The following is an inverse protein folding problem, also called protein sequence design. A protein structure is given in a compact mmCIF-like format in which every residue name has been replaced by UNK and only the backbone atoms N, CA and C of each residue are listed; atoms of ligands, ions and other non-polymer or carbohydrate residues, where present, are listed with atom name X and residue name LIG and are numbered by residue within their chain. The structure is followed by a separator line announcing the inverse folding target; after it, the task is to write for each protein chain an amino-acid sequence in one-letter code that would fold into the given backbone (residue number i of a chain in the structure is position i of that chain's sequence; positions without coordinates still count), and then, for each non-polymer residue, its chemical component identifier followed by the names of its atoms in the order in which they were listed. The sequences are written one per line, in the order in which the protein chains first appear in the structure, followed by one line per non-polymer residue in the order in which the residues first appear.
data_IF_062667689974
#
_entry.id   IF_062667689974
#
_cell.length_a   1.000
_cell.length_b   1.000
_cell.length_c   1.000
_cell.angle_alpha   90.00
_cell.angle_beta   90.00
_cell.angle_gamma   90.00
#
_symmetry.space_group_name_H-M   'P 1'
#
loop_
_entity.id
_entity.type
_entity.pdbx_description
1 polymer ?
#
# COMPACT_ATOMS: atom_id res chain seq x y z
N UNK A 1 -73.56 -0.42 17.49
CA UNK A 1 -74.40 0.12 16.60
C UNK A 1 -74.02 1.98 16.88
N UNK A 2 -73.52 2.53 16.23
CA UNK A 2 -73.10 4.17 16.00
C UNK A 2 -72.27 3.90 16.96
N UNK A 3 -70.71 4.30 16.41
CA UNK A 3 -70.15 4.90 15.35
C UNK A 3 -70.04 6.82 16.15
N UNK A 4 -69.41 7.06 16.22
CA UNK A 4 -68.71 8.12 15.28
C UNK A 4 -67.04 8.46 15.40
N UNK A 5 -66.55 9.06 14.56
CA UNK A 5 -64.95 9.33 14.17
C UNK A 5 -64.59 11.05 13.92
N UNK A 6 -63.22 10.59 14.30
CA UNK A 6 -62.16 12.00 13.78
C UNK A 6 -62.13 13.36 14.43
N UNK A 7 -60.92 13.63 15.17
CA UNK A 7 -60.56 15.01 14.46
C UNK A 7 -58.97 15.02 14.90
N UNK A 8 -58.11 14.76 14.03
CA UNK A 8 -57.28 16.33 13.86
C UNK A 8 -56.08 16.51 14.53
N UNK A 9 -55.04 15.70 14.54
CA UNK A 9 -53.49 16.20 14.95
C UNK A 9 -53.15 17.62 14.92
N UNK A 10 -51.83 17.61 15.95
CA UNK A 10 -50.98 18.46 15.83
C UNK A 10 -49.92 18.01 16.20
N UNK A 11 -48.32 18.62 15.72
CA UNK A 11 -47.17 18.28 16.33
C UNK A 11 -46.81 19.22 17.42
N UNK A 12 -45.18 18.89 18.52
CA UNK A 12 -44.53 17.80 18.28
C UNK A 12 -44.39 16.62 20.32
N UNK A 13 -43.08 17.34 20.84
CA UNK A 13 -41.75 17.66 20.60
C UNK A 13 -40.59 17.13 21.79
N UNK A 14 -39.47 16.91 21.11
CA UNK A 14 -38.43 17.30 21.70
C UNK A 14 -38.26 16.10 22.72
N UNK A 15 -36.65 15.03 22.53
CA UNK A 15 -35.60 14.73 23.40
C UNK A 15 -35.67 14.09 24.63
N UNK A 16 -34.92 13.08 24.78
CA UNK A 16 -33.63 12.07 24.73
C UNK A 16 -33.63 11.11 25.00
N UNK A 17 -32.53 10.40 25.32
CA UNK A 17 -31.49 9.95 24.16
C UNK A 17 -30.77 8.81 23.44
N UNK A 18 -30.82 8.41 22.26
CA UNK A 18 -30.57 7.22 21.87
C UNK A 18 -28.88 7.40 21.25
N UNK A 19 -28.30 6.50 22.26
CA UNK A 19 -26.73 6.31 21.94
C UNK A 19 -25.59 6.41 20.92
N UNK A 20 -25.84 7.31 19.91
CA UNK A 20 -25.77 7.43 18.57
C UNK A 20 -24.14 7.00 18.19
N UNK A 21 -23.49 5.78 18.02
CA UNK A 21 -22.64 4.77 18.14
C UNK A 21 -21.42 5.64 16.69
N UNK A 22 -21.41 6.86 16.36
CA UNK A 22 -20.62 7.88 15.31
C UNK A 22 -19.01 7.55 15.05
N UNK A 23 -18.85 6.01 14.93
CA UNK A 23 -17.48 5.97 14.55
C UNK A 23 -17.68 6.21 12.87
N UNK A 24 -17.63 7.23 12.37
CA UNK A 24 -17.10 7.52 10.82
C UNK A 24 -16.13 7.32 10.14
N UNK A 25 -16.17 5.72 9.98
CA UNK A 25 -15.30 5.20 9.15
C UNK A 25 -14.56 6.36 8.06
N UNK A 26 -13.06 6.42 7.68
CA UNK A 26 -12.67 7.18 6.91
C UNK A 26 -12.45 6.35 5.25
N UNK A 27 -14.02 6.68 5.31
CA UNK A 27 -14.41 5.69 3.94
C UNK A 27 -13.23 5.87 2.73
N UNK A 28 -12.89 4.67 1.97
CA UNK A 28 -11.80 4.53 1.17
C UNK A 28 -12.94 4.03 -0.12
N UNK A 29 -13.17 5.29 -0.43
CA UNK A 29 -13.99 5.68 -2.20
C UNK A 29 -13.63 4.36 -3.18
N UNK A 30 -12.35 3.38 -3.12
CA UNK A 30 -11.80 2.98 -3.92
C UNK A 30 -11.58 1.82 -3.31
N UNK A 31 -11.75 0.08 -4.31
CA UNK A 31 -11.70 -1.03 -3.94
C UNK A 31 -10.27 -1.60 -3.48
N UNK A 32 -10.01 -2.90 -3.19
CA UNK A 32 -8.19 -3.37 -3.46
C UNK A 32 -8.13 -3.08 -5.11
N UNK A 33 -6.59 -2.97 -5.18
CA UNK A 33 -5.86 -2.94 -6.08
C UNK A 33 -5.51 -4.21 -7.01
N UNK A 34 -6.85 -4.93 -7.35
CA UNK A 34 -6.26 -5.81 -8.12
C UNK A 34 -6.26 -5.35 -9.49
N UNK A 35 -4.84 -5.75 -10.06
CA UNK A 35 -4.10 -5.70 -11.24
C UNK A 35 -4.92 -5.98 -12.61
N UNK A 36 -6.31 -6.05 -12.94
CA UNK A 36 -6.75 -6.83 -13.69
C UNK A 36 -5.81 -7.07 -15.37
N UNK A 37 -5.48 -6.28 -15.68
CA UNK A 37 -4.97 -5.92 -16.83
C UNK A 37 -3.64 -6.92 -17.21
N UNK A 38 -2.58 -7.23 -16.00
CA UNK A 38 -1.46 -8.26 -15.88
C UNK A 38 -2.30 -9.70 -15.29
N UNK A 39 -3.13 -9.60 -14.55
CA UNK A 39 -4.00 -10.91 -14.46
C UNK A 39 -4.50 -11.44 -16.02
N UNK A 40 -5.22 -10.59 -16.68
CA UNK A 40 -5.71 -11.08 -18.00
C UNK A 40 -4.51 -11.06 -19.04
N UNK A 41 -3.51 -10.71 -19.20
CA UNK A 41 -2.57 -10.88 -19.75
C UNK A 41 -1.79 -12.27 -19.61
N UNK A 42 -1.35 -12.40 -17.86
CA UNK A 42 -0.80 -13.83 -17.40
C UNK A 42 -1.81 -14.78 -18.34
N UNK A 43 -2.95 -14.55 -17.90
CA UNK A 43 -3.69 -15.92 -18.25
C UNK A 43 -4.24 -16.48 -20.26
N UNK A 44 -3.86 -15.06 -20.39
CA UNK A 44 -3.60 -15.64 -21.90
C UNK A 44 -1.78 -16.23 -22.24
N UNK A 45 -1.47 -16.44 -21.31
CA UNK A 45 0.08 -16.04 -21.56
C UNK A 45 0.85 -15.15 -22.00
N UNK A 46 0.84 -13.87 -22.01
CA UNK A 46 1.52 -13.09 -22.44
C UNK A 46 2.10 -12.40 -20.83
N UNK A 47 3.40 -11.74 -21.43
CA UNK A 47 4.15 -11.16 -20.32
C UNK A 47 4.81 -10.10 -20.36
N UNK A 48 4.81 -9.09 -19.53
CA UNK A 48 5.60 -7.53 -19.69
C UNK A 48 7.01 -8.19 -19.68
N UNK A 49 7.38 -7.19 -20.93
CA UNK A 49 8.99 -6.74 -20.81
C UNK A 49 9.52 -5.80 -20.11
N UNK A 50 11.00 -6.03 -18.85
CA UNK A 50 11.15 -5.42 -18.15
C UNK A 50 12.66 -5.20 -17.99
N UNK A 51 12.99 -3.89 -18.35
CA UNK A 51 13.83 -2.85 -18.78
C UNK A 51 14.43 -2.21 -17.59
N UNK A 52 15.89 -2.43 -17.61
CA UNK A 52 16.49 -2.15 -16.28
C UNK A 52 17.86 -0.44 -16.63
N UNK A 53 18.00 0.63 -16.00
CA UNK A 53 18.96 1.52 -15.87
C UNK A 53 20.52 0.27 -15.76
N UNK A 54 21.27 1.42 -16.45
CA UNK A 54 22.82 0.39 -15.77
C UNK A 54 23.11 0.89 -14.27
N UNK A 55 22.03 1.38 -13.40
CA UNK A 55 22.80 1.07 -11.92
C UNK A 55 21.22 0.19 -11.61
N UNK A 56 21.16 -0.46 -12.29
CA UNK A 56 19.94 -2.06 -11.77
C UNK A 56 18.56 -1.17 -11.02
N UNK A 57 18.15 -0.02 -11.92
CA UNK A 57 16.98 0.27 -11.06
C UNK A 57 15.80 -0.14 -12.28
N UNK A 58 14.63 -0.07 -12.25
CA UNK A 58 13.16 -0.11 -12.80
C UNK A 58 13.33 1.31 -13.19
N UNK A 59 13.14 0.63 -14.88
CA UNK A 59 12.83 2.17 -15.77
C UNK A 59 11.54 1.64 -16.34
N UNK A 60 11.04 2.79 -17.11
CA UNK A 60 9.26 2.60 -17.91
C UNK A 60 9.42 2.39 -19.36
N UNK A 61 8.43 1.83 -20.05
CA UNK A 61 7.15 1.39 -19.56
C UNK A 61 7.10 0.79 -18.61
N UNK A 62 7.62 -0.18 -18.04
CA UNK A 62 6.64 -1.33 -17.36
C UNK A 62 7.22 -1.36 -16.39
N UNK A 63 8.15 -0.89 -15.66
CA UNK A 63 8.76 -0.57 -14.50
C UNK A 63 8.08 -0.17 -13.03
N UNK A 64 6.83 0.88 -13.51
CA UNK A 64 6.21 1.39 -12.50
C UNK A 64 5.07 0.36 -12.10
N UNK A 65 4.52 0.03 -13.28
CA UNK A 65 3.60 -1.61 -13.58
C UNK A 65 4.20 -2.78 -12.59
N UNK A 66 5.47 -3.21 -13.06
CA UNK A 66 5.70 -4.12 -11.68
C UNK A 66 5.87 -3.84 -10.33
N UNK A 67 6.51 -3.04 -10.50
CA UNK A 67 6.91 -2.20 -9.04
C UNK A 67 5.58 -2.30 -8.08
N UNK A 68 4.23 -1.83 -8.40
CA UNK A 68 2.83 -1.91 -8.53
C UNK A 68 2.38 -3.54 -8.14
N UNK A 69 2.35 -4.38 -8.97
CA UNK A 69 2.21 -5.55 -8.65
C UNK A 69 3.32 -6.48 -7.88
N UNK A 70 4.10 -6.17 -7.65
CA UNK A 70 4.81 -6.80 -6.58
C UNK A 70 4.34 -6.08 -5.30
N UNK A 71 3.76 -5.38 -4.97
CA UNK A 71 2.80 -4.40 -3.73
C UNK A 71 1.38 -5.06 -3.85
N UNK A 72 0.78 -5.60 -4.78
CA UNK A 72 -0.79 -6.30 -4.47
C UNK A 72 -0.36 -7.86 -4.24
N UNK A 73 0.63 -8.32 -4.40
CA UNK A 73 1.27 -9.82 -4.23
C UNK A 73 1.76 -10.13 -2.65
N UNK A 74 2.56 -8.96 -2.42
CA UNK A 74 3.05 -8.49 -1.09
C UNK A 74 1.66 -8.64 -0.22
N UNK A 75 0.76 -7.91 -0.38
CA UNK A 75 -0.05 -8.34 0.42
C UNK A 75 -1.15 -9.08 0.63
N UNK A 76 -0.68 -10.43 0.04
CA UNK A 76 -1.88 -11.38 -0.34
C UNK A 76 -0.79 -12.78 -0.01
N UNK A 77 0.69 -12.49 0.43
CA UNK A 77 1.17 -13.16 0.79
C UNK A 77 2.41 -13.01 1.79
N UNK A 78 2.55 -12.07 2.54
CA UNK A 78 3.17 -11.55 3.72
C UNK A 78 2.20 -11.12 4.42
N UNK A 79 2.70 -11.79 6.02
CA UNK A 79 1.97 -10.84 6.90
C UNK A 79 1.74 -9.31 6.96
N UNK A 80 1.30 -8.90 7.68
CA UNK A 80 1.47 -7.41 8.38
C UNK A 80 2.22 -7.50 9.49
N UNK A 81 1.89 -8.75 9.94
CA UNK A 81 2.44 -8.67 11.70
C UNK A 81 4.02 -9.46 11.44
N UNK A 82 4.88 -9.63 10.06
CA UNK A 82 6.24 -10.51 10.43
C UNK A 82 7.13 -9.26 11.09
N UNK A 83 7.93 -9.06 11.67
CA UNK A 83 8.93 -8.56 12.67
C UNK A 83 10.05 -8.12 11.43
N UNK A 84 10.88 -9.96 11.29
CA UNK A 84 11.98 -10.00 10.44
C UNK A 84 11.95 -10.78 9.09
N UNK A 85 12.07 -8.98 8.44
CA UNK A 85 12.00 -9.31 6.61
C UNK A 85 12.86 -10.64 6.30
N UNK A 86 14.13 -11.33 7.47
CA UNK A 86 14.88 -12.34 6.59
C UNK A 86 14.74 -13.06 7.27
N UNK A 87 13.55 -13.41 8.09
CA UNK A 87 13.03 -14.39 8.67
C UNK A 87 12.70 -15.67 7.75
N UNK A 88 13.11 -17.28 8.03
CA UNK A 88 12.93 -18.38 7.06
C UNK A 88 11.45 -18.49 7.00
N UNK A 89 10.46 -17.97 8.25
CA UNK A 89 8.73 -18.61 7.87
C UNK A 89 8.65 -18.03 6.81
N UNK A 90 9.08 -16.80 6.09
CA UNK A 90 8.75 -16.02 4.89
C UNK A 90 8.69 -16.25 3.44
N UNK A 91 10.42 -17.81 3.69
CA UNK A 91 10.40 -17.70 2.65
C UNK A 91 9.12 -18.40 1.84
N UNK A 92 8.28 -19.18 1.98
CA UNK A 92 6.90 -19.79 0.87
C UNK A 92 6.51 -18.75 0.27
N UNK A 93 5.89 -17.68 1.18
CA UNK A 93 6.15 -16.29 0.93
C UNK A 93 6.86 -15.48 0.03
N UNK A 94 7.68 -15.26 -0.08
CA UNK A 94 8.70 -14.63 -0.82
C UNK A 94 8.54 -15.25 -2.23
N UNK A 95 8.75 -16.88 -2.13
CA UNK A 95 8.32 -18.14 -3.06
C UNK A 95 7.18 -17.90 -4.09
N UNK A 96 6.50 -18.02 -3.16
CA UNK A 96 4.88 -17.81 -3.95
C UNK A 96 4.93 -16.29 -5.11
N UNK A 97 5.38 -15.14 -4.29
CA UNK A 97 5.27 -14.01 -4.42
C UNK A 97 6.37 -13.84 -6.18
N UNK A 98 7.77 -14.53 -6.04
CA UNK A 98 8.59 -15.08 -7.08
C UNK A 98 8.07 -15.25 -8.39
N UNK A 99 7.37 -16.74 -8.19
CA UNK A 99 7.11 -17.39 -8.88
C UNK A 99 5.70 -16.68 -9.78
N UNK A 100 4.56 -15.98 -9.17
CA UNK A 100 3.64 -14.94 -9.92
C UNK A 100 4.30 -13.73 -10.71
N UNK A 101 5.72 -13.05 -10.12
CA UNK A 101 6.25 -12.14 -10.69
C UNK A 101 6.61 -13.29 -12.19
N UNK A 102 7.41 -14.30 -12.00
CA UNK A 102 8.05 -14.75 -13.31
C UNK A 102 7.25 -15.17 -14.25
N UNK A 103 5.55 -15.38 -13.59
CA UNK A 103 4.46 -16.12 -14.93
C UNK A 103 3.70 -14.88 -15.30
N UNK A 104 4.29 -13.33 -14.72
CA UNK A 104 3.69 -11.76 -15.25
C UNK A 104 5.00 -12.00 -16.22
N UNK A 105 6.29 -11.33 -15.96
CA UNK A 105 6.88 -10.64 -16.60
C UNK A 105 8.52 -11.26 -16.97
N UNK A 106 8.92 -11.06 -18.27
CA UNK A 106 10.16 -11.36 -18.26
C UNK A 106 11.28 -10.61 -17.71
N UNK A 107 11.82 -12.01 -16.68
CA UNK A 107 12.74 -11.28 -15.80
C UNK A 107 13.51 -12.22 -15.38
N UNK A 108 14.79 -11.74 -15.40
CA UNK A 108 15.99 -12.65 -15.10
C UNK A 108 16.25 -13.25 -13.67
N UNK A 109 16.72 -14.28 -12.76
CA UNK A 109 16.92 -14.76 -11.62
C UNK A 109 17.71 -13.66 -10.68
N UNK A 110 18.87 -13.41 -11.84
CA UNK A 110 19.52 -12.21 -10.85
C UNK A 110 18.83 -11.23 -10.65
N UNK A 111 17.53 -10.87 -11.04
CA UNK A 111 16.96 -9.76 -10.38
C UNK A 111 15.92 -10.55 -9.43
N UNK A 112 15.88 -11.88 -8.99
CA UNK A 112 15.09 -12.11 -8.07
C UNK A 112 15.38 -11.07 -6.42
N UNK A 113 16.26 -11.01 -6.67
CA UNK A 113 16.90 -10.39 -5.02
C UNK A 113 16.85 -9.22 -5.14
N UNK A 114 16.53 -8.17 -5.91
CA UNK A 114 15.75 -6.82 -6.30
C UNK A 114 14.41 -7.22 -5.75
N UNK A 115 13.85 -7.85 -6.39
CA UNK A 115 11.89 -8.04 -6.74
C UNK A 115 11.97 -8.35 -5.54
N UNK A 116 12.25 -9.18 -4.49
CA UNK A 116 11.96 -9.57 -2.92
C UNK A 116 12.89 -8.39 -1.84
N UNK A 117 13.74 -7.35 -2.48
CA UNK A 117 14.08 -6.59 -1.86
C UNK A 117 12.65 -5.34 -1.97
N UNK A 118 12.17 -5.29 -3.44
CA UNK A 118 11.42 -4.04 -3.70
C UNK A 118 9.87 -5.09 -2.56
N UNK A 119 9.63 -5.95 -3.12
CA UNK A 119 8.70 -6.52 -2.13
C UNK A 119 8.24 -6.01 -0.27
N UNK A 120 10.11 -6.14 0.24
CA UNK A 120 9.93 -5.34 1.83
C UNK A 120 10.18 -4.23 1.86
N UNK A 121 10.19 -3.15 0.74
CA UNK A 121 10.02 -1.77 0.58
C UNK A 121 8.71 -1.23 0.46
N UNK A 122 7.70 -2.22 -0.26
CA UNK A 122 6.40 -1.92 -0.02
C UNK A 122 5.35 -2.88 0.84
N UNK A 123 5.66 -3.76 1.43
CA UNK A 123 4.94 -3.94 2.52
C UNK A 123 5.83 -2.74 4.22
N UNK A 124 6.69 -2.47 3.97
CA UNK A 124 6.96 -1.11 4.82
C UNK A 124 6.12 -0.18 4.41
N UNK A 125 6.52 0.07 3.51
CA UNK A 125 4.78 1.63 3.17
C UNK A 125 3.43 1.12 3.38
N UNK A 126 3.47 -0.24 3.47
CA UNK A 126 2.07 -0.31 3.38
C UNK A 126 1.26 -0.44 4.83
N UNK A 127 2.28 -0.96 5.91
CA UNK A 127 2.02 -1.10 7.63
C UNK A 127 2.47 0.43 7.46
N UNK A 128 3.10 1.42 7.10
CA UNK A 128 2.93 3.01 7.27
C UNK A 128 1.65 3.50 6.84
N UNK A 129 1.03 3.58 6.02
CA UNK A 129 0.02 3.57 5.35
C UNK A 129 -1.30 3.37 6.23
N UNK A 130 -1.34 1.41 6.60
CA UNK A 130 -2.01 1.33 7.57
C UNK A 130 -2.25 2.06 9.02
N UNK A 131 -1.31 1.96 9.67
CA UNK A 131 -0.75 3.42 10.89
C UNK A 131 -1.05 4.73 10.53
N UNK A 132 -1.08 4.86 9.33
CA UNK A 132 -1.26 6.54 9.19
C UNK A 132 -2.70 7.29 8.95
N UNK A 133 -3.18 5.93 8.22
CA UNK A 133 -4.77 6.31 7.94
C UNK A 133 -5.65 5.78 8.61
N UNK A 134 -5.52 4.75 9.42
CA UNK A 134 -7.02 4.11 10.38
C UNK A 134 -6.47 4.34 11.73
N UNK A 135 -5.08 4.51 12.21
CA UNK A 135 -4.82 4.16 13.71
C UNK A 135 -4.37 5.58 14.05
N UNK A 136 -4.61 6.46 13.53
CA UNK A 136 -4.68 8.35 13.76
C UNK A 136 -5.36 8.66 13.43
N UNK A 137 -5.39 10.02 14.60
CA UNK A 137 -6.19 10.99 14.15
C UNK A 137 -5.78 11.99 12.83
N UNK A 138 -6.06 13.08 13.46
CA UNK A 138 -5.26 14.21 12.05
C UNK A 138 -4.01 14.72 13.29
N UNK A 139 -3.77 14.81 14.06
CA UNK A 139 -3.00 15.26 15.16
C UNK A 139 -1.35 14.48 15.11
N UNK A 140 -1.86 12.81 15.18
CA UNK A 140 -1.25 12.28 15.17
C UNK A 140 -1.10 10.98 16.31
N UNK A 141 -1.99 10.93 17.37
CA UNK A 141 -2.25 10.09 18.40
C UNK A 141 -2.49 9.12 18.19
N UNK A 142 -2.54 8.22 18.78
CA UNK A 142 -3.73 6.44 18.81
C UNK A 142 -4.85 6.72 18.89
N UNK A 143 -5.47 6.22 17.85
CA UNK A 143 -6.92 5.96 18.24
C UNK A 143 -7.53 4.67 18.07
N UNK A 144 -8.60 4.14 18.56
CA UNK A 144 -9.27 2.89 18.57
C UNK A 144 -9.38 2.62 17.07
N UNK A 145 -9.31 1.60 16.56
CA UNK A 145 -9.76 1.09 15.14
C UNK A 145 -9.92 0.10 14.70
N UNK A 146 -11.06 -0.54 14.43
CA UNK A 146 -11.31 -1.71 13.48
C UNK A 146 -10.94 -1.65 12.52
N UNK A 147 -10.75 -3.34 12.63
CA UNK A 147 -10.23 -3.66 10.73
C UNK A 147 -10.71 -3.40 9.81
N UNK A 148 -10.41 -2.37 8.61
CA UNK A 148 -10.88 -1.85 7.73
C UNK A 148 -11.25 -3.07 6.86
N UNK A 149 -12.71 -2.83 6.48
CA UNK A 149 -13.33 -3.77 5.75
C UNK A 149 -12.76 -3.97 4.33
N UNK A 150 -11.93 -2.95 3.58
CA UNK A 150 -11.46 -2.93 2.33
C UNK A 150 -10.37 -4.24 1.94
N UNK A 151 -9.35 -4.77 3.81
CA UNK A 151 -8.21 -5.35 3.84
C UNK A 151 -9.12 -6.61 4.40
N UNK A 152 -10.23 -6.71 4.76
CA UNK A 152 -10.52 -7.86 5.66
C UNK A 152 -10.61 -9.47 4.98
N UNK A 153 -10.17 -9.34 3.41
CA UNK A 153 -10.11 -10.94 2.74
C UNK A 153 -8.22 -10.83 2.47
N UNK A 154 -7.76 -10.19 3.38
CA UNK A 154 -6.32 -10.04 3.07
C UNK A 154 -5.23 -9.74 4.64
N UNK A 155 -5.84 -9.61 5.47
CA UNK A 155 -5.59 -9.67 7.04
C UNK A 155 -6.71 -10.28 7.91
N UNK A 156 -6.13 -11.06 8.79
CA UNK A 156 -7.39 -11.63 9.34
C UNK A 156 -7.38 -10.33 10.85
N UNK A 157 -8.63 -10.69 11.56
CA UNK A 157 -8.75 -10.24 12.47
C UNK A 157 -7.88 -10.25 13.76
N UNK A 158 -7.14 -11.43 13.75
CA UNK A 158 -6.07 -11.73 14.90
C UNK A 158 -4.51 -10.48 14.30
N UNK A 159 -5.11 -11.29 13.13
CA UNK A 159 -3.14 -10.03 12.37
C UNK A 159 -3.71 -8.73 12.64
N UNK A 160 -4.65 -8.31 12.77
CA UNK A 160 -4.87 -6.48 12.69
C UNK A 160 -4.21 -6.53 14.03
N UNK A 161 -5.10 -7.07 15.08
CA UNK A 161 -5.16 -6.72 16.72
C UNK A 161 -3.66 -6.98 16.79
N UNK A 162 -3.07 -7.96 16.41
CA UNK A 162 -1.45 -7.90 16.60
C UNK A 162 -0.31 -6.98 15.99
N UNK A 163 -1.47 -6.47 15.03
CA UNK A 163 -0.48 -5.64 14.64
C UNK A 163 -0.77 -4.00 15.18
N UNK A 164 -1.99 -3.70 15.89
CA UNK A 164 -2.28 -2.39 16.75
C UNK A 164 -1.77 -2.57 17.90
N UNK A 165 -1.69 -4.15 18.35
CA UNK A 165 -0.84 -4.28 19.84
C UNK A 165 0.51 -3.73 19.43
N UNK A 166 1.50 -4.26 18.76
CA UNK A 166 2.54 -4.07 18.29
C UNK A 166 2.73 -2.38 17.59
N UNK A 167 2.28 -1.77 17.61
CA UNK A 167 1.98 -0.23 16.89
C UNK A 167 1.83 0.56 18.34
N UNK A 168 1.01 -0.12 18.96
CA UNK A 168 0.63 1.38 20.47
C UNK A 168 2.06 0.56 21.72
N UNK A 169 2.76 -0.45 21.00
CA UNK A 169 4.05 -0.82 22.20
C UNK A 169 5.21 0.51 22.10
N UNK A 170 5.42 1.09 23.69
CA UNK A 170 6.04 1.53 23.97
C UNK A 170 8.02 1.72 23.27
N UNK A 171 8.06 0.32 23.14
CA UNK A 171 9.82 0.18 22.78
C UNK A 171 9.24 0.58 21.31
N UNK A 172 8.48 0.69 20.69
CA UNK A 172 8.15 0.57 19.16
C UNK A 172 7.82 2.32 18.84
N UNK A 173 7.61 3.19 19.89
CA UNK A 173 7.20 4.49 19.73
C UNK A 173 9.05 5.28 20.19
N UNK A 174 9.51 4.58 21.16
CA UNK A 174 10.97 4.97 21.51
C UNK A 174 11.78 4.70 20.16
N UNK A 175 11.63 3.25 19.41
CA UNK A 175 12.45 3.20 17.90
C UNK A 175 11.96 4.02 16.65
N UNK A 176 10.77 4.30 17.22
CA UNK A 176 10.15 5.24 16.02
C UNK A 176 11.13 6.74 16.19
N UNK A 177 10.88 7.37 17.58
CA UNK A 177 11.03 8.99 17.62
C UNK A 177 12.28 8.51 17.68
N UNK A 178 13.34 7.68 17.69
CA UNK A 178 15.15 7.85 17.65
C UNK A 178 15.20 7.97 16.60
N UNK A 179 14.51 7.62 15.56
CA UNK A 179 14.57 7.52 14.15
C UNK A 179 13.89 8.33 13.54
N UNK A 180 13.08 9.24 13.94
CA UNK A 180 12.71 10.52 13.44
C UNK A 180 13.09 11.50 13.84
N UNK A 181 13.88 12.13 15.13
CA UNK A 181 15.04 12.30 15.16
C UNK A 181 16.38 12.87 14.88
N UNK A 182 16.48 11.49 14.16
CA UNK A 182 18.01 11.35 13.03
C UNK A 182 17.63 11.66 11.58
N UNK A 183 16.20 11.75 11.49
CA UNK A 183 15.94 11.93 10.25
C UNK A 183 15.12 13.68 9.94
N UNK A 184 14.70 14.09 11.01
CA UNK A 184 14.18 16.05 10.94
C UNK A 184 15.42 16.36 10.48
N UNK A 185 16.38 16.55 10.82
CA UNK A 185 17.74 17.55 10.22
C UNK A 185 19.08 17.01 9.16
N UNK A 186 18.36 16.36 7.90
CA UNK A 186 19.46 16.14 7.03
C UNK A 186 20.23 16.87 6.61
N UNK A 187 21.62 17.07 6.67
CA UNK A 187 22.59 17.90 6.44
C UNK A 187 22.62 18.31 4.88
N UNK A 188 22.39 17.45 4.14
CA UNK A 188 21.52 17.42 2.55
C UNK A 188 20.47 17.29 2.56
N UNK A 189 19.09 18.30 2.08
CA UNK A 189 17.72 18.18 1.81
C UNK A 189 17.77 17.63 0.43
N UNK A 190 17.04 16.50 0.37
CA UNK A 190 16.62 15.41 -0.83
C UNK A 190 15.63 16.44 -1.71
N UNK A 191 16.70 16.98 -2.16
CA UNK A 191 15.93 17.95 -3.37
C UNK A 191 15.21 17.32 -5.00
N UNK A 192 14.50 16.34 -4.57
CA UNK A 192 14.32 15.34 -5.80
C UNK A 192 13.01 15.31 -6.29
N UNK A 193 12.40 15.30 -7.68
CA UNK A 193 10.65 15.21 -7.68
C UNK A 193 10.61 13.53 -7.67
N UNK A 194 9.48 13.47 -7.54
CA UNK A 194 8.42 12.02 -7.40
C UNK A 194 9.16 11.39 -8.70
N UNK A 195 9.70 10.93 -9.66
CA UNK A 195 10.55 10.44 -10.71
C UNK A 195 11.06 9.01 -10.69
N UNK A 196 11.96 9.83 -9.26
CA UNK A 196 13.45 8.95 -9.45
C UNK A 196 14.73 9.24 -10.02
N UNK A 197 15.81 8.66 -9.65
CA UNK A 197 17.21 8.75 -10.70
C UNK A 197 17.04 8.27 -11.81
N UNK A 198 16.94 6.99 -11.92
CA UNK A 198 17.08 6.31 -13.26
C UNK A 198 15.51 6.35 -14.67
N UNK A 199 14.74 7.05 -13.59
CA UNK A 199 13.61 7.45 -14.92
C UNK A 199 13.69 8.73 -15.16
N UNK A 200 14.44 9.52 -14.43
CA UNK A 200 15.30 10.66 -14.50
C UNK A 200 16.09 10.57 -16.07
N UNK A 201 17.15 9.89 -15.78
CA UNK A 201 18.37 9.61 -16.25
C UNK A 201 17.97 9.52 -17.76
N UNK A 202 16.90 8.28 -17.78
CA UNK A 202 16.15 7.74 -18.51
C UNK A 202 15.31 8.96 -19.48
N UNK A 203 14.25 9.97 -19.06
CA UNK A 203 13.35 11.09 -19.59
C UNK A 203 14.85 11.88 -20.16
N UNK A 204 15.86 12.15 -19.74
CA UNK A 204 16.87 13.10 -20.19
C UNK A 204 17.36 12.51 -21.44
N UNK A 205 17.73 11.12 -21.63
CA UNK A 205 18.24 10.27 -22.43
C UNK A 205 17.81 10.60 -23.87
N UNK A 206 16.12 9.84 -23.20
CA UNK A 206 15.08 9.95 -24.54
C UNK A 206 14.56 11.33 -24.88
N UNK A 207 14.75 12.30 -24.55
CA UNK A 207 14.91 13.66 -24.97
C UNK A 207 16.28 14.08 -25.71
N UNK A 208 17.22 14.00 -25.01
CA UNK A 208 18.35 14.08 -26.38
C UNK A 208 18.49 13.41 -27.66
N UNK A 209 18.10 11.88 -27.53
CA UNK A 209 17.76 11.03 -28.62
C UNK A 209 16.95 11.95 -29.32
N UNK A 210 15.61 12.11 -29.07
CA UNK A 210 15.01 12.73 -29.99
C UNK A 210 15.36 14.12 -30.37
N UNK A 211 15.77 14.92 -30.06
CA UNK A 211 16.56 15.86 -30.60
C UNK A 211 17.72 15.51 -31.51
N UNK A 212 18.19 15.16 -31.26
CA UNK A 212 20.02 14.73 -32.32
C UNK A 212 19.22 14.43 -33.46
N UNK A 213 17.69 13.70 -33.58
CA UNK A 213 16.66 13.02 -35.10
C UNK A 213 16.01 13.87 -35.79
N UNK A 214 16.61 15.39 -35.14
CA UNK A 214 15.37 16.26 -36.03
C UNK A 214 16.95 17.09 -36.42
N UNK A 215 18.17 17.21 -36.82
CA UNK A 215 19.07 17.53 -37.35
C UNK A 215 19.67 17.21 -38.25
N UNK A 216 18.94 16.36 -38.97
CA UNK A 216 19.49 15.37 -39.95
C UNK A 216 18.24 15.86 -41.28
#
# INVERSE_FOLDING_TARGET
MREMEDKMANQDDTHDASGSRNNVEKEIKRGLTVMKSIIRARDKGEKFEVHWSAEDQLIEPNGSMLASYIGSLVRQHIPITCDNWRSPELKVGKEKIWSEIQRSFHIDESRQKYCIQLAGKRLRGFRSFLSNKFLKDEEGNFVEAERPMKYAEIISAEEWDNFVAKRRNEKFHEVRDKNQKRASKPAYPYKKGRTGYARLQQRISEFRCSTLSHDI
#
